data_IF_659447693100
#
_entry.id   IF_659447693100
#
_cell.length_a   1.000
_cell.length_b   1.000
_cell.length_c   1.000
_cell.angle_alpha   90.00
_cell.angle_beta   90.00
_cell.angle_gamma   90.00
#
_symmetry.space_group_name_H-M   'P 1'
#
loop_
_entity.id
_entity.type
_entity.pdbx_description
1 polymer ?
#
# COMPACT_ATOMS: atom_id res chain seq x y z
N UNK A 1 13.49 8.90 -28.05
CA UNK A 1 11.78 7.71 -28.60
C UNK A 1 12.42 6.63 -27.59
N UNK A 2 12.02 7.29 -26.16
CA UNK A 2 11.94 5.23 -25.40
C UNK A 2 11.57 4.05 -25.89
N UNK A 3 11.57 3.09 -26.08
CA UNK A 3 11.10 2.10 -26.62
C UNK A 3 10.13 2.26 -25.75
N UNK A 4 8.54 1.34 -25.77
CA UNK A 4 7.81 0.53 -24.45
C UNK A 4 8.34 -0.68 -24.69
N UNK A 5 9.45 -0.59 -23.06
CA UNK A 5 9.41 -1.93 -22.28
C UNK A 5 8.42 -3.33 -23.36
N UNK A 6 9.28 -4.00 -23.02
CA UNK A 6 8.48 -5.51 -24.32
C UNK A 6 7.66 -5.84 -22.79
N UNK A 7 6.31 -5.89 -23.07
CA UNK A 7 5.70 -6.98 -22.61
C UNK A 7 5.57 -8.35 -22.64
N UNK A 8 6.50 -8.66 -21.23
CA UNK A 8 7.03 -9.70 -20.95
C UNK A 8 5.89 -10.81 -21.32
N UNK A 9 6.11 -11.44 -22.16
CA UNK A 9 5.80 -12.94 -23.13
C UNK A 9 6.17 -13.49 -21.85
N UNK A 10 5.10 -14.17 -20.90
CA UNK A 10 4.91 -15.44 -20.26
C UNK A 10 5.57 -16.65 -20.61
N UNK A 11 6.80 -16.46 -19.79
CA UNK A 11 8.26 -17.76 -19.67
C UNK A 11 7.93 -18.22 -18.12
N UNK A 12 6.95 -18.80 -17.87
CA UNK A 12 6.63 -19.51 -16.69
C UNK A 12 7.66 -20.21 -15.99
N UNK A 13 8.51 -19.41 -15.35
CA UNK A 13 9.48 -20.40 -14.53
C UNK A 13 8.87 -20.91 -12.96
N UNK A 14 7.47 -20.27 -12.59
CA UNK A 14 7.29 -20.19 -11.27
C UNK A 14 5.13 -20.73 -11.92
N UNK A 15 5.24 -21.80 -11.37
CA UNK A 15 3.56 -22.36 -11.48
C UNK A 15 2.70 -20.80 -11.05
N UNK A 16 1.55 -20.73 -12.03
CA UNK A 16 0.97 -20.32 -11.19
C UNK A 16 -0.12 -20.80 -9.99
N UNK A 17 0.51 -20.47 -8.59
CA UNK A 17 -0.32 -21.15 -7.86
C UNK A 17 -2.01 -21.58 -8.02
N UNK A 18 -2.10 -22.72 -8.15
CA UNK A 18 -3.59 -23.08 -7.44
C UNK A 18 -4.71 -22.37 -7.00
N UNK A 19 -5.48 -21.68 -7.71
CA UNK A 19 -6.86 -20.79 -7.44
C UNK A 19 -7.74 -21.67 -7.03
N UNK A 20 -7.26 -22.89 -6.85
CA UNK A 20 -8.90 -23.68 -6.12
C UNK A 20 -9.11 -23.49 -4.62
N UNK A 21 -10.19 -23.31 -4.24
CA UNK A 21 -10.20 -23.62 -2.48
C UNK A 21 -10.60 -24.60 -2.02
N UNK A 22 -10.05 -25.32 -1.41
CA UNK A 22 -10.15 -26.89 -0.96
C UNK A 22 -10.59 -26.43 0.72
N UNK A 23 -11.70 -26.82 1.38
CA UNK A 23 -12.05 -26.51 2.52
C UNK A 23 -11.02 -27.31 3.30
N UNK A 24 -10.76 -26.81 4.48
CA UNK A 24 -9.85 -27.47 5.58
C UNK A 24 -10.44 -28.50 6.39
N UNK A 25 -9.22 -29.50 5.98
CA UNK A 25 -9.76 -31.11 6.87
C UNK A 25 -10.47 -30.74 8.06
N UNK A 26 -11.17 -31.88 8.37
CA UNK A 26 -12.03 -32.20 9.40
C UNK A 26 -10.99 -32.02 10.38
N UNK A 27 -9.79 -32.60 11.13
CA UNK A 27 -9.31 -32.29 12.05
C UNK A 27 -8.52 -31.38 12.40
N UNK A 28 -8.78 -29.79 11.61
CA UNK A 28 -8.51 -28.62 11.39
C UNK A 28 -9.38 -27.67 12.27
N UNK A 29 -10.11 -27.75 13.18
CA UNK A 29 -10.74 -26.88 13.96
C UNK A 29 -10.72 -25.25 13.73
N UNK A 30 -9.36 -24.49 13.64
CA UNK A 30 -9.17 -23.08 13.44
C UNK A 30 -8.22 -22.78 12.66
N UNK A 31 -8.23 -21.82 12.16
CA UNK A 31 -7.32 -20.81 11.44
C UNK A 31 -7.43 -19.27 12.53
N UNK A 32 -5.27 -19.51 12.99
CA UNK A 32 -5.12 -18.30 13.28
C UNK A 32 -4.63 -17.50 12.33
N UNK A 33 -4.92 -16.08 11.85
CA UNK A 33 -4.65 -15.58 11.23
C UNK A 33 -3.48 -13.97 11.67
N UNK A 34 -2.23 -14.22 11.38
CA UNK A 34 -1.18 -13.04 12.33
C UNK A 34 -0.94 -11.94 11.47
N UNK A 35 -1.88 -10.86 10.97
CA UNK A 35 -1.50 -9.92 10.00
C UNK A 35 -1.00 -8.95 10.77
N UNK A 36 0.83 -8.83 9.94
CA UNK A 36 1.81 -7.94 10.45
C UNK A 36 2.32 -7.40 9.86
N UNK A 37 1.92 -5.99 9.82
CA UNK A 37 2.83 -4.78 9.58
C UNK A 37 4.30 -4.73 10.50
N UNK A 38 5.56 -5.30 9.95
CA UNK A 38 6.80 -5.14 10.40
C UNK A 38 7.10 -3.68 10.69
N UNK A 39 7.86 -3.15 11.44
CA UNK A 39 8.81 -2.39 11.73
C UNK A 39 9.85 -1.65 11.25
N UNK A 40 10.84 -0.74 11.33
CA UNK A 40 12.34 -1.00 10.59
C UNK A 40 12.97 -0.81 11.51
N UNK A 41 14.23 -0.84 11.03
CA UNK A 41 15.85 -0.46 11.75
C UNK A 41 16.05 1.06 11.60
N UNK A 42 16.68 1.67 12.63
CA UNK A 42 17.31 2.80 12.53
C UNK A 42 18.46 2.38 11.94
N UNK A 43 19.70 3.88 11.53
CA UNK A 43 21.03 3.72 11.24
C UNK A 43 21.74 3.16 12.11
N UNK A 44 21.53 2.77 13.39
CA UNK A 44 22.20 2.34 14.77
C UNK A 44 22.03 0.66 14.86
N UNK A 45 20.72 0.32 13.76
CA UNK A 45 20.40 -1.03 13.88
C UNK A 45 19.12 -1.58 15.25
N UNK A 46 18.95 -0.17 15.92
CA UNK A 46 17.57 -0.04 16.43
C UNK A 46 16.26 -0.58 15.98
N UNK A 47 15.53 -1.03 16.47
CA UNK A 47 14.07 -1.30 16.04
C UNK A 47 13.31 -0.06 16.46
N UNK A 48 12.93 0.60 15.53
CA UNK A 48 12.10 1.98 15.19
C UNK A 48 10.61 1.28 15.75
N UNK A 49 10.58 2.30 17.20
CA UNK A 49 8.93 1.70 17.64
C UNK A 49 8.52 3.42 18.56
N UNK A 50 7.18 3.69 18.03
CA UNK A 50 6.68 4.87 18.65
C UNK A 50 5.22 4.55 19.49
N UNK A 51 5.48 5.51 20.43
CA UNK A 51 4.31 5.34 21.63
C UNK A 51 2.53 5.14 20.89
N UNK A 52 2.84 5.66 20.24
CA UNK A 52 1.27 6.02 18.93
C UNK A 52 1.58 6.03 17.40
N UNK A 53 1.12 5.59 16.87
CA UNK A 53 1.25 5.44 15.50
C UNK A 53 0.42 6.84 14.87
N UNK A 54 0.86 7.02 13.43
CA UNK A 54 0.13 8.28 13.02
C UNK A 54 -0.78 7.78 12.24
N UNK A 55 -0.68 7.06 10.82
CA UNK A 55 -1.29 6.20 9.55
C UNK A 55 -1.42 5.01 10.52
N UNK A 56 -2.93 4.57 10.16
CA UNK A 56 -3.05 2.95 10.06
C UNK A 56 -2.70 2.47 9.13
N UNK A 57 -2.44 1.09 8.78
CA UNK A 57 -1.99 0.26 7.29
C UNK A 57 -3.09 -0.15 6.66
N UNK A 58 -3.32 0.80 5.85
CA UNK A 58 -4.64 0.35 4.67
C UNK A 58 -4.23 -1.53 4.16
N UNK A 59 -2.77 -1.82 4.12
CA UNK A 59 -2.64 -3.58 3.68
C UNK A 59 -3.50 -4.45 5.06
N UNK A 60 -3.34 -3.52 6.16
CA UNK A 60 -3.67 -4.56 7.19
C UNK A 60 -5.53 -4.56 7.06
N UNK A 61 -5.86 -3.42 7.02
CA UNK A 61 -7.19 -3.33 6.85
C UNK A 61 -8.06 -3.90 5.54
N UNK A 62 -7.06 -4.16 4.73
CA UNK A 62 -7.39 -4.88 3.28
C UNK A 62 -7.71 -6.43 3.74
N UNK A 63 -6.16 -6.81 4.02
CA UNK A 63 -6.40 -8.04 4.32
C UNK A 63 -7.35 -8.56 5.55
N UNK A 64 -7.70 -7.90 6.35
CA UNK A 64 -8.50 -8.08 7.31
C UNK A 64 -10.14 -8.24 7.04
N UNK A 65 -10.59 -6.81 5.71
CA UNK A 65 -11.89 -7.40 5.24
C UNK A 65 -11.67 -8.66 3.94
N UNK A 66 -10.75 -8.92 3.87
CA UNK A 66 -10.78 -9.63 2.96
C UNK A 66 -11.02 -11.33 3.62
N UNK A 67 -10.93 -11.17 4.67
CA UNK A 67 -10.51 -12.24 5.75
C UNK A 67 -11.83 -12.95 6.10
N UNK A 68 -12.40 -10.82 6.45
CA UNK A 68 -14.10 -11.40 7.28
C UNK A 68 -14.92 -11.84 5.86
N UNK A 69 -14.72 -11.68 5.06
CA UNK A 69 -15.37 -12.12 3.96
C UNK A 69 -15.36 -13.78 3.23
N UNK A 70 -14.04 -14.48 3.81
CA UNK A 70 -13.84 -15.35 3.68
C UNK A 70 -14.59 -15.95 4.53
N UNK A 71 -15.04 -15.32 5.80
CA UNK A 71 -15.41 -16.42 7.14
C UNK A 71 -16.54 -15.85 6.66
N UNK A 72 -17.44 -15.08 6.20
CA UNK A 72 -19.10 -14.60 5.89
C UNK A 72 -19.41 -16.01 4.77
N UNK A 73 -18.69 -16.14 4.01
CA UNK A 73 -19.02 -16.94 3.33
C UNK A 73 -18.49 -18.81 2.96
N UNK A 74 -17.69 -18.90 4.42
CA UNK A 74 -17.81 -19.99 4.81
C UNK A 74 -16.83 -20.59 3.93
N UNK A 75 -16.44 -20.11 2.69
CA UNK A 75 -15.19 -20.86 1.65
C UNK A 75 -14.68 -22.11 2.13
N UNK A 76 -13.91 -22.00 3.41
CA UNK A 76 -13.17 -22.85 4.12
C UNK A 76 -13.37 -24.26 4.60
N UNK A 77 -14.67 -23.98 5.15
CA UNK A 77 -15.68 -24.93 5.58
C UNK A 77 -16.46 -24.54 6.64
N UNK A 78 -17.68 -25.20 7.03
CA UNK A 78 -18.60 -24.36 8.12
C UNK A 78 -18.14 -24.89 9.66
N UNK A 79 -17.20 -25.34 9.64
CA UNK A 79 -16.53 -26.19 11.14
C UNK A 79 -15.26 -25.32 11.26
N UNK A 80 -14.71 -24.92 10.28
CA UNK A 80 -13.57 -24.00 10.53
C UNK A 80 -14.09 -22.73 11.33
N UNK A 81 -13.20 -22.57 12.42
CA UNK A 81 -13.13 -21.14 12.98
C UNK A 81 -12.00 -20.10 12.48
N UNK A 82 -11.67 -19.20 11.65
CA UNK A 82 -11.32 -18.19 11.72
C UNK A 82 -10.97 -17.09 12.78
N UNK A 83 -9.71 -16.84 12.85
CA UNK A 83 -9.94 -15.67 14.41
C UNK A 83 -8.51 -14.81 13.56
N UNK A 84 -8.70 -13.86 13.19
CA UNK A 84 -7.37 -12.82 12.56
C UNK A 84 -7.03 -11.68 13.77
N UNK A 85 -5.58 -11.58 13.73
CA UNK A 85 -4.80 -10.59 14.76
C UNK A 85 -4.00 -9.77 13.94
N UNK A 86 -4.65 -8.40 14.25
CA UNK A 86 -3.64 -7.34 13.72
C UNK A 86 -2.51 -6.75 14.53
N UNK A 87 -1.37 -6.29 13.69
CA UNK A 87 -0.17 -6.73 14.54
C UNK A 87 0.51 -5.62 13.98
N UNK A 88 0.75 -3.89 14.35
CA UNK A 88 1.71 -3.37 13.88
C UNK A 88 3.06 -2.94 14.80
N UNK A 89 3.81 -3.65 14.47
CA UNK A 89 5.12 -3.40 15.23
C UNK A 89 5.43 -2.30 15.76
N UNK A 90 5.57 -1.54 14.71
CA UNK A 90 5.95 0.21 15.00
C UNK A 90 4.95 0.70 16.35
N UNK A 91 4.25 0.26 16.86
CA UNK A 91 3.46 0.93 18.21
C UNK A 91 3.14 -0.19 19.03
N UNK A 92 3.34 -1.83 18.57
CA UNK A 92 3.70 -2.89 19.68
C UNK A 92 4.10 -3.65 19.25
N UNK A 93 4.17 -4.62 20.24
CA UNK A 93 5.45 -6.38 20.47
C UNK A 93 4.81 -7.33 19.31
N UNK A 94 5.60 -7.66 18.70
CA UNK A 94 5.27 -9.14 18.06
C UNK A 94 4.84 -10.26 19.57
N UNK A 95 3.15 -11.09 19.40
CA UNK A 95 2.61 -11.65 20.28
C UNK A 95 3.59 -12.89 20.02
N UNK A 96 4.76 -13.20 20.41
CA UNK A 96 5.88 -14.46 20.03
C UNK A 96 5.31 -15.70 21.11
N UNK A 97 4.93 -15.36 22.20
CA UNK A 97 3.85 -16.42 22.97
C UNK A 97 2.82 -17.40 22.57
N UNK A 98 1.91 -16.06 22.29
CA UNK A 98 0.69 -16.58 21.02
C UNK A 98 1.03 -17.13 19.84
N UNK A 99 1.84 -16.41 19.45
CA UNK A 99 1.83 -17.22 18.06
C UNK A 99 2.64 -18.80 17.66
N UNK A 100 3.48 -18.88 19.11
CA UNK A 100 3.73 -20.16 19.15
C UNK A 100 2.74 -21.17 19.91
N UNK A 101 2.18 -20.64 20.76
CA UNK A 101 1.51 -21.33 21.63
C UNK A 101 0.51 -21.95 20.36
N UNK A 102 -0.49 -20.92 19.46
CA UNK A 102 -1.52 -21.39 18.62
C UNK A 102 -0.89 -22.24 17.38
N UNK A 103 0.44 -22.02 17.01
CA UNK A 103 1.07 -23.29 16.05
C UNK A 103 0.91 -23.97 16.42
N UNK A 104 1.51 -24.85 17.81
CA UNK A 104 1.76 -25.79 18.30
C UNK A 104 0.68 -26.65 19.19
N UNK A 105 -0.86 -26.11 18.75
CA UNK A 105 -1.67 -26.68 19.28
C UNK A 105 -2.30 -27.33 18.30
N UNK A 106 -3.11 -28.57 18.96
CA UNK A 106 -3.53 -29.60 18.11
C UNK A 106 -4.96 -29.19 17.22
N UNK A 107 -5.25 -29.20 16.09
CA UNK A 107 -6.47 -29.37 15.48
C UNK A 107 -6.65 -27.53 14.78
N UNK A 108 -5.23 -26.87 15.06
CA UNK A 108 -5.00 -25.68 15.09
C UNK A 108 -4.27 -25.70 13.87
N UNK A 109 -4.08 -24.41 12.66
CA UNK A 109 -3.05 -23.78 11.69
C UNK A 109 -2.72 -22.13 11.89
N UNK A 110 -2.07 -22.26 12.13
CA UNK A 110 -1.53 -20.75 12.36
C UNK A 110 -0.49 -20.31 11.06
N UNK A 111 -1.19 -19.13 10.94
CA UNK A 111 0.04 -17.98 9.98
C UNK A 111 0.52 -16.89 10.05
N UNK A 112 2.04 -16.33 10.30
CA UNK A 112 2.09 -15.04 10.11
C UNK A 112 2.00 -14.49 9.15
N UNK A 113 1.87 -13.88 8.51
CA UNK A 113 1.58 -12.69 7.21
C UNK A 113 1.98 -11.60 7.18
N UNK A 114 3.67 -11.23 7.13
CA UNK A 114 3.77 -10.20 6.82
C UNK A 114 3.83 -9.31 5.59
N UNK A 115 2.69 -8.22 5.84
CA UNK A 115 1.62 -7.77 4.62
C UNK A 115 2.41 -5.95 4.72
N UNK A 116 2.16 -5.94 3.34
CA UNK A 116 2.71 -4.26 3.02
C UNK A 116 4.03 -3.94 3.30
N UNK A 117 5.31 -4.66 3.09
CA UNK A 117 6.25 -4.69 3.15
C UNK A 117 6.92 -3.69 2.61
N UNK A 118 7.73 -2.29 3.27
CA UNK A 118 8.49 -1.16 2.09
C UNK A 118 10.07 -1.87 2.59
N UNK A 119 10.40 -1.23 1.64
CA UNK A 119 12.12 -1.68 1.60
C UNK A 119 12.76 -1.27 2.52
N UNK A 120 12.33 -0.49 3.30
CA UNK A 120 12.36 0.09 4.75
C UNK A 120 12.16 -0.89 6.15
N UNK A 121 11.34 -1.40 5.76
CA UNK A 121 11.04 -2.68 6.95
C UNK A 121 11.41 -3.82 6.03
N UNK A 122 12.19 -4.19 4.76
CA UNK A 122 12.40 -5.31 4.40
C UNK A 122 13.58 -6.61 5.03
N UNK A 123 14.19 -5.69 6.05
CA UNK A 123 15.53 -6.03 7.00
C UNK A 123 15.16 -7.21 7.60
N UNK A 124 14.08 -6.23 8.46
CA UNK A 124 13.15 -6.18 9.77
C UNK A 124 12.30 -7.54 9.41
N UNK A 125 11.30 -7.46 8.40
CA UNK A 125 10.30 -8.42 8.12
C UNK A 125 11.35 -9.87 8.01
N UNK A 126 12.76 -9.84 7.06
CA UNK A 126 13.27 -11.00 6.47
C UNK A 126 13.65 -11.69 7.97
N UNK A 127 14.07 -11.04 9.27
CA UNK A 127 14.33 -11.46 10.39
C UNK A 127 13.26 -12.09 11.01
N UNK A 128 11.99 -11.55 11.34
CA UNK A 128 10.84 -11.99 11.48
C UNK A 128 10.20 -13.47 10.58
N UNK A 129 10.71 -13.23 9.55
CA UNK A 129 10.39 -14.34 8.96
C UNK A 129 10.74 -15.44 8.89
N UNK A 130 12.37 -15.32 9.32
CA UNK A 130 13.63 -16.24 9.16
C UNK A 130 13.28 -17.15 10.60
N UNK A 131 13.27 -15.89 11.51
CA UNK A 131 13.15 -16.47 13.15
C UNK A 131 11.33 -17.87 13.39
N UNK A 132 10.70 -17.32 12.72
CA UNK A 132 9.18 -17.67 12.73
C UNK A 132 9.47 -19.07 11.87
N UNK A 133 9.44 -19.05 10.87
CA UNK A 133 9.94 -20.62 9.64
C UNK A 133 11.16 -21.29 10.41
N UNK A 134 12.24 -20.72 11.47
CA UNK A 134 13.28 -21.92 11.82
C UNK A 134 12.23 -22.44 12.90
N UNK A 135 11.18 -21.92 13.66
CA UNK A 135 10.37 -22.57 14.45
C UNK A 135 8.88 -23.44 14.48
N UNK A 136 8.99 -23.27 12.90
CA UNK A 136 8.41 -24.20 12.51
C UNK A 136 6.69 -23.59 12.38
N UNK A 137 6.66 -22.48 12.39
CA UNK A 137 5.67 -21.43 12.10
C UNK A 137 5.41 -21.24 10.58
N UNK A 138 4.10 -21.43 9.83
CA UNK A 138 3.99 -20.92 8.81
C UNK A 138 4.38 -19.15 8.24
N UNK A 139 5.11 -19.10 7.66
CA UNK A 139 5.13 -17.36 7.32
C UNK A 139 5.00 -17.60 5.52
N UNK A 140 3.89 -16.10 5.43
CA UNK A 140 3.87 -15.74 4.15
C UNK A 140 4.45 -14.25 4.26
N UNK A 141 5.13 -13.82 3.31
CA UNK A 141 5.73 -12.10 3.16
C UNK A 141 4.82 -11.62 1.94
N UNK A 142 4.92 -10.58 1.78
CA UNK A 142 4.55 -9.60 1.07
C UNK A 142 4.07 -8.38 1.21
N UNK A 143 4.27 -7.58 -0.14
CA UNK A 143 4.20 -5.97 -0.36
C UNK A 143 5.42 -5.64 -1.19
N UNK A 144 5.67 -4.51 -0.70
CA UNK A 144 6.28 -3.13 -2.42
C UNK A 144 7.47 -3.78 -2.83
N UNK A 145 8.38 -4.24 -1.56
CA UNK A 145 9.34 -4.41 -1.70
C UNK A 145 9.98 -6.18 -2.23
N UNK A 146 8.90 -7.40 -1.75
CA UNK A 146 9.00 -8.62 -2.73
C UNK A 146 8.40 -8.48 -3.50
N UNK A 147 6.95 -7.58 -4.23
CA UNK A 147 6.58 -7.39 -5.33
C UNK A 147 7.33 -6.53 -6.09
N UNK A 148 8.04 -6.01 -5.86
CA UNK A 148 9.10 -4.81 -6.80
C UNK A 148 10.15 -5.68 -7.21
N UNK A 149 10.82 -6.79 -6.33
CA UNK A 149 12.00 -7.47 -6.93
C UNK A 149 11.32 -8.37 -7.81
N UNK A 150 9.97 -9.13 -8.00
CA UNK A 150 9.89 -9.95 -8.74
C UNK A 150 9.52 -9.51 -10.02
N UNK A 151 8.69 -8.54 -9.95
CA UNK A 151 8.85 -7.53 -11.00
C UNK A 151 9.68 -7.42 -12.09
N UNK A 152 10.96 -6.80 -11.25
CA UNK A 152 12.17 -6.33 -12.15
C UNK A 152 13.21 -7.67 -12.35
N UNK A 153 12.89 -8.43 -11.83
CA UNK A 153 14.46 -9.26 -11.77
C UNK A 153 13.31 -10.78 -11.88
N UNK A 154 12.63 -11.50 -12.66
CA UNK A 154 11.59 -12.39 -12.58
C UNK A 154 12.49 -13.66 -12.15
N UNK A 155 13.73 -14.03 -12.94
CA UNK A 155 14.61 -14.54 -12.87
C UNK A 155 15.10 -14.97 -11.15
N UNK A 156 14.78 -14.42 -10.00
CA UNK A 156 15.05 -14.14 -9.11
C UNK A 156 16.03 -13.55 -8.06
N UNK A 157 16.23 -13.29 -7.29
CA UNK A 157 16.84 -12.76 -6.10
C UNK A 157 17.21 -13.46 -5.04
N UNK A 158 18.99 -12.91 -4.54
CA UNK A 158 19.29 -13.23 -3.57
C UNK A 158 18.23 -13.27 -2.55
N UNK A 159 18.02 -12.32 -1.82
CA UNK A 159 16.67 -12.15 -0.91
C UNK A 159 15.48 -12.90 -0.97
N UNK A 160 15.44 -13.02 -2.03
CA UNK A 160 13.78 -14.00 -2.28
C UNK A 160 14.32 -15.53 -2.10
N UNK A 161 15.26 -15.95 -2.99
CA UNK A 161 15.54 -17.18 -2.41
C UNK A 161 16.11 -17.74 -1.21
N UNK A 162 16.75 -16.94 -0.66
CA UNK A 162 17.11 -16.70 1.21
C UNK A 162 15.57 -16.92 1.96
N UNK A 163 14.44 -16.43 1.35
CA UNK A 163 13.19 -16.54 2.12
C UNK A 163 12.37 -18.09 1.56
N UNK A 164 12.47 -18.25 0.38
CA UNK A 164 11.85 -19.30 0.05
C UNK A 164 12.44 -20.52 0.75
N UNK A 165 14.01 -20.92 0.45
CA UNK A 165 14.87 -21.61 0.79
C UNK A 165 14.62 -22.14 2.94
N UNK A 166 14.36 -20.87 3.22
CA UNK A 166 13.87 -21.29 4.59
C UNK A 166 12.53 -21.99 4.90
N UNK A 167 11.42 -21.72 3.78
CA UNK A 167 10.44 -22.39 4.40
C UNK A 167 9.04 -20.73 4.06
N UNK A 168 9.49 -19.87 4.29
CA UNK A 168 8.91 -18.88 3.97
C UNK A 168 8.22 -18.89 2.35
N UNK A 169 6.83 -18.73 2.30
CA UNK A 169 6.29 -17.69 1.13
C UNK A 169 6.24 -16.63 0.68
N UNK A 170 6.57 -16.25 -0.02
CA UNK A 170 6.96 -15.01 -1.06
C UNK A 170 5.11 -15.26 -1.64
N UNK A 171 4.77 -13.98 -1.67
CA UNK A 171 3.38 -13.79 -2.54
C UNK A 171 3.91 -11.87 -2.94
N UNK A 172 4.06 -12.27 -4.43
CA UNK A 172 4.24 -10.87 -5.04
C UNK A 172 2.92 -10.54 -5.52
N UNK A 173 2.32 -8.99 -5.78
CA UNK A 173 1.30 -8.48 -5.94
C UNK A 173 -0.14 -8.78 -5.46
N UNK A 174 -1.09 -8.49 -5.78
CA UNK A 174 -2.14 -8.25 -5.38
C UNK A 174 -3.25 -9.73 -4.83
N UNK A 175 -3.56 -9.72 -3.75
CA UNK A 175 -4.36 -10.91 -3.67
C UNK A 175 -5.87 -10.96 -3.12
N UNK A 176 -6.36 -10.14 -4.20
CA UNK A 176 -8.32 -9.46 -3.76
C UNK A 176 -8.76 -10.79 -3.71
N UNK A 177 -8.55 -11.25 -5.33
CA UNK A 177 -9.66 -12.41 -5.71
C UNK A 177 -8.88 -13.45 -5.50
N UNK A 178 -7.88 -13.99 -4.73
CA UNK A 178 -6.89 -15.25 -4.62
C UNK A 178 -6.28 -15.41 -2.67
N UNK A 179 -6.87 -14.50 -1.99
CA UNK A 179 -6.98 -14.35 -0.55
C UNK A 179 -7.64 -15.82 -0.19
N UNK A 180 -8.86 -16.30 -0.61
CA UNK A 180 -9.38 -17.29 -0.10
C UNK A 180 -8.46 -18.69 -0.59
N UNK A 181 -8.31 -18.54 -1.80
CA UNK A 181 -6.92 -19.99 -2.01
C UNK A 181 -5.59 -19.64 -1.38
N UNK A 182 -5.11 -18.80 -0.76
CA UNK A 182 -3.96 -18.51 -0.01
C UNK A 182 -4.42 -19.09 1.12
N UNK A 183 -5.01 -19.03 1.59
CA UNK A 183 -6.15 -19.63 3.01
C UNK A 183 -6.09 -20.93 3.28
N UNK A 184 -6.69 -21.50 2.23
CA UNK A 184 -6.92 -22.51 1.11
C UNK A 184 -6.10 -23.40 1.53
N UNK A 185 -4.61 -23.07 0.99
CA UNK A 185 -3.41 -23.72 1.54
C UNK A 185 -2.53 -23.80 2.35
N UNK A 186 -2.89 -22.69 3.34
CA UNK A 186 -2.32 -22.56 5.03
C UNK A 186 -3.17 -23.64 5.26
N UNK A 187 -4.28 -23.87 5.52
CA UNK A 187 -5.08 -25.01 6.00
C UNK A 187 -5.19 -26.69 5.89
N UNK A 188 -4.70 -26.38 4.60
CA UNK A 188 -4.17 -27.67 3.68
C UNK A 188 -2.63 -28.16 3.56
N UNK A 189 -1.70 -26.95 4.17
CA UNK A 189 -0.64 -27.52 4.25
C UNK A 189 -0.08 -27.65 2.79
N UNK A 190 0.00 -26.20 2.01
CA UNK A 190 0.12 -26.76 0.58
C UNK A 190 0.68 -25.34 -0.12
N UNK A 191 0.98 -24.49 1.13
CA UNK A 191 1.69 -23.52 0.61
C UNK A 191 3.01 -22.95 -0.50
N UNK A 192 3.11 -23.22 -1.59
CA UNK A 192 3.93 -23.02 -2.21
C UNK A 192 5.04 -21.61 -1.77
N UNK A 193 6.75 -22.05 -2.40
CA UNK A 193 7.78 -21.03 -2.04
C UNK A 193 7.47 -19.95 -2.72
N UNK A 194 6.76 -19.99 -3.76
CA UNK A 194 6.59 -18.24 -4.51
C UNK A 194 5.12 -18.27 -5.26
N UNK A 195 4.07 -17.28 -4.84
CA UNK A 195 3.03 -16.72 -5.30
C UNK A 195 3.37 -15.47 -6.35
N UNK A 196 3.35 -15.91 -7.42
CA UNK A 196 3.25 -14.44 -8.40
C UNK A 196 2.35 -13.58 -8.99
N UNK A 197 1.29 -12.68 -8.42
CA UNK A 197 0.01 -12.59 -9.29
C UNK A 197 0.34 -11.01 -9.72
N UNK A 198 1.52 -10.62 -9.93
CA UNK A 198 1.62 -9.22 -10.94
C UNK A 198 1.48 -9.43 -12.18
N UNK A 199 1.27 -10.62 -13.09
CA UNK A 199 0.64 -10.41 -14.47
C UNK A 199 -1.03 -10.01 -14.46
N UNK A 200 -1.74 -10.07 -13.57
CA UNK A 200 -3.05 -10.81 -13.20
C UNK A 200 -3.44 -9.85 -11.79
N UNK A 201 -3.49 -8.50 -12.22
CA UNK A 201 -3.75 -8.13 -11.19
C UNK A 201 -5.20 -7.84 -10.69
N UNK A 202 -5.87 -8.29 -9.79
CA UNK A 202 -7.73 -8.41 -9.31
C UNK A 202 -7.83 -7.03 -10.13
N UNK A 203 -9.43 -6.67 -10.63
CA UNK A 203 -10.21 -5.59 -10.67
C UNK A 203 -10.82 -5.65 -9.29
N UNK A 204 -11.14 -4.23 -8.70
CA UNK A 204 -11.37 -3.75 -7.44
C UNK A 204 -12.93 -3.46 -7.19
N UNK A 205 -13.71 -3.79 -8.20
CA UNK A 205 -14.98 -3.58 -8.40
C UNK A 205 -15.55 -4.97 -7.32
N UNK A 206 -16.19 -4.43 -6.50
CA UNK A 206 -17.08 -5.91 -5.39
C UNK A 206 -16.35 -7.16 -4.86
N UNK A 207 -14.74 -6.11 -5.24
CA UNK A 207 -13.90 -6.67 -4.05
C UNK A 207 -14.23 -6.31 -2.55
N UNK A 208 -14.09 -6.73 -1.35
CA UNK A 208 -13.83 -5.93 0.04
C UNK A 208 -13.34 -5.08 0.21
N UNK A 209 -14.04 -4.10 0.83
CA UNK A 209 -13.36 -2.65 0.70
C UNK A 209 -12.31 -2.91 2.31
N UNK A 210 -11.27 -2.11 2.39
CA UNK A 210 -10.51 -2.19 3.69
C UNK A 210 -11.19 -2.08 4.80
N UNK A 211 -11.53 -2.82 5.89
CA UNK A 211 -12.20 -2.76 7.57
C UNK A 211 -11.02 -2.68 8.25
N UNK A 212 -11.53 -1.36 8.75
CA UNK A 212 -10.98 -0.58 9.94
C UNK A 212 -11.40 -1.18 11.36
N UNK A 213 -10.87 -1.84 12.14
CA UNK A 213 -10.91 -2.43 13.46
C UNK A 213 -10.92 -1.15 14.89
N UNK A 214 -11.53 -0.90 15.37
CA UNK A 214 -11.47 0.20 16.64
C UNK A 214 -10.66 -0.12 17.38
N UNK A 215 -10.44 -1.79 18.04
CA UNK A 215 -9.58 -2.27 18.73
C UNK A 215 -8.11 -1.87 17.91
N UNK A 216 -8.25 -1.79 16.47
CA UNK A 216 -6.52 -1.59 16.39
C UNK A 216 -6.67 0.25 16.20
N UNK A 217 -7.62 0.62 16.09
CA UNK A 217 -7.41 2.21 16.08
C UNK A 217 -6.74 3.13 17.67
N UNK A 218 -7.09 2.11 18.38
CA UNK A 218 -6.91 2.68 19.91
C UNK A 218 -5.34 2.99 19.82
N UNK A 219 -4.32 2.11 19.07
CA UNK A 219 -2.90 2.55 18.63
C UNK A 219 -2.58 3.72 18.24
N UNK A 220 -3.46 4.32 17.98
CA UNK A 220 -3.11 5.94 16.69
C UNK A 220 -3.45 6.69 17.65
N UNK A 221 -2.52 8.13 17.35
CA UNK A 221 -2.40 9.41 18.00
C UNK A 221 -4.06 10.37 17.49
N UNK A 222 -4.18 9.56 16.41
CA UNK A 222 -5.82 10.05 15.74
C UNK A 222 -6.78 9.06 15.82
N UNK A 223 -7.80 8.80 16.65
CA UNK A 223 -8.30 7.40 16.92
C UNK A 223 -9.38 7.36 16.06
N UNK A 224 -10.02 8.55 14.99
CA UNK A 224 -11.26 8.46 14.24
C UNK A 224 -10.41 8.91 12.53
N UNK A 225 -9.11 8.42 12.39
CA UNK A 225 -8.87 8.71 11.20
C UNK A 225 -8.49 6.81 10.54
N UNK A 226 -9.29 6.78 9.61
CA UNK A 226 -9.24 5.53 8.56
C UNK A 226 -8.53 5.67 7.17
N UNK A 227 -7.86 4.71 7.14
CA UNK A 227 -7.54 4.32 5.28
C UNK A 227 -8.69 3.92 4.66
N UNK A 228 -8.44 4.31 3.34
CA UNK A 228 -9.43 3.75 2.50
C UNK A 228 -9.03 4.00 0.60
N UNK A 229 -8.77 2.37 -0.07
CA UNK A 229 -8.39 2.65 -0.92
C UNK A 229 -9.30 2.55 -2.40
N UNK A 230 -9.72 3.57 -2.95
CA UNK A 230 -10.66 3.86 -4.05
C UNK A 230 -10.46 3.50 -5.34
N UNK A 231 -9.12 3.38 -5.64
CA UNK A 231 -8.22 3.04 -6.64
C UNK A 231 -6.64 2.31 -6.81
N UNK A 232 -6.52 1.83 -7.61
CA UNK A 232 -4.98 1.26 -7.76
C UNK A 232 -4.25 1.60 -8.92
N UNK A 233 -3.25 2.73 -9.29
CA UNK A 233 -2.26 2.09 -10.35
C UNK A 233 -2.17 3.52 -10.97
N UNK A 234 -0.99 3.86 -11.71
CA UNK A 234 -0.89 5.26 -11.90
C UNK A 234 -0.63 5.24 -13.54
N UNK A 235 -1.38 6.16 -14.28
CA UNK A 235 -1.22 6.28 -16.11
C UNK A 235 0.16 6.82 -16.41
N UNK A 236 1.21 7.56 -15.21
CA UNK A 236 1.98 8.19 -15.40
C UNK A 236 3.01 7.63 -15.68
N UNK A 237 4.67 7.89 -15.85
CA UNK A 237 5.63 6.67 -16.35
C UNK A 237 6.81 7.65 -15.66
N UNK A 238 7.31 7.60 -13.88
CA UNK A 238 7.82 8.72 -13.15
C UNK A 238 8.87 7.22 -13.06
N UNK A 239 10.16 7.79 -13.42
CA UNK A 239 11.00 6.20 -13.31
C UNK A 239 11.44 6.16 -11.84
N UNK A 240 11.70 6.74 -10.70
CA UNK A 240 11.90 6.65 -9.51
C UNK A 240 10.70 5.68 -9.15
N UNK A 241 9.24 5.70 -9.46
CA UNK A 241 8.47 5.00 -8.79
C UNK A 241 8.14 3.59 -9.19
N UNK A 242 7.42 3.39 -8.12
CA UNK A 242 7.33 1.54 -8.25
C UNK A 242 6.27 1.01 -8.23
N UNK A 243 5.00 2.07 -8.46
CA UNK A 243 3.50 1.65 -8.60
C UNK A 243 3.27 1.11 -9.93
N UNK A 244 3.91 1.94 -10.86
CA UNK A 244 3.18 1.59 -12.74
C UNK A 244 3.88 0.24 -12.65
N UNK A 245 4.77 -0.60 -11.71
CA UNK A 245 5.35 -1.98 -12.27
C UNK A 245 4.97 -2.96 -11.24
N UNK A 246 4.48 -2.49 -10.08
CA UNK A 246 3.70 -3.36 -9.19
C UNK A 246 2.34 -3.34 -9.28
N UNK A 247 1.55 -2.05 -9.29
CA UNK A 247 0.13 -1.92 -9.36
C UNK A 247 -0.21 -2.06 -10.95
N UNK A 248 0.62 -1.77 -11.93
CA UNK A 248 0.38 -1.73 -13.10
C UNK A 248 -0.24 -0.14 -13.32
N UNK A 249 -0.39 0.65 -15.26
CA UNK A 249 -0.75 2.19 -15.58
C UNK A 249 -1.61 1.60 -15.57
N UNK A 250 -2.73 0.80 -15.69
CA UNK A 250 -4.25 0.58 -16.00
C UNK A 250 -4.38 1.14 -14.69
N UNK A 251 -5.43 2.51 -14.08
CA UNK A 251 -6.36 2.56 -13.46
C UNK A 251 -7.11 1.56 -12.97
N UNK A 252 -7.32 0.62 -12.31
CA UNK A 252 -8.36 -0.19 -11.33
C UNK A 252 -9.11 0.66 -10.65
N UNK A 253 -10.21 1.04 -10.52
CA UNK A 253 -11.67 1.53 -9.56
C UNK A 253 -12.77 0.40 -8.98
N UNK A 254 -12.91 1.13 -7.27
CA UNK A 254 -14.14 1.09 -6.93
C UNK A 254 -15.48 1.52 -7.55
N UNK A 255 -16.41 0.61 -7.61
CA UNK A 255 -17.44 1.82 -7.56
C UNK A 255 -17.77 2.40 -6.04
N UNK A 256 -18.89 3.40 -6.30
CA UNK A 256 -19.35 4.61 -4.86
C UNK A 256 -20.30 3.46 -4.12
N UNK A 257 -20.82 2.48 -5.20
CA UNK A 257 -21.68 1.80 -4.01
C UNK A 257 -20.94 0.36 -2.80
N UNK A 258 -19.72 -0.21 -3.37
CA UNK A 258 -18.80 -0.97 -3.09
C UNK A 258 -18.51 -0.36 -1.75
N UNK A 259 -18.33 1.26 -1.53
CA UNK A 259 -17.79 2.04 -0.65
C UNK A 259 -18.46 2.58 0.45
N UNK A 260 -19.88 2.59 0.41
CA UNK A 260 -20.90 3.16 1.31
C UNK A 260 -21.30 2.04 2.54
N UNK A 261 -21.30 0.81 2.37
CA UNK A 261 -21.82 0.32 3.55
C UNK A 261 -20.71 0.28 4.67
N UNK A 262 -19.31 0.45 4.15
CA UNK A 262 -17.89 0.28 5.05
C UNK A 262 -17.92 1.45 5.27
N UNK A 263 -17.47 2.68 4.80
CA UNK A 263 -17.83 3.94 5.28
C UNK A 263 -18.89 4.21 6.70
N UNK A 264 -20.20 3.49 6.20
CA UNK A 264 -20.84 3.59 7.69
C UNK A 264 -20.49 2.96 8.74
N UNK A 265 -20.27 1.46 8.51
CA UNK A 265 -19.60 0.49 9.35
C UNK A 265 -18.87 1.64 10.24
N UNK A 266 -17.87 2.07 9.51
CA UNK A 266 -16.53 2.91 10.38
C UNK A 266 -17.17 3.91 11.16
N UNK A 267 -17.99 5.09 10.73
CA UNK A 267 -18.35 5.85 11.33
C UNK A 267 -19.02 5.54 11.96
N UNK A 268 -19.67 4.35 12.28
CA UNK A 268 -20.60 3.89 13.67
C UNK A 268 -19.20 3.18 14.59
N UNK A 269 -17.83 3.26 14.59
CA UNK A 269 -17.26 2.98 14.71
C UNK A 269 -16.51 3.98 15.47
N UNK A 270 -16.81 5.03 15.30
CA UNK A 270 -16.04 6.43 15.07
C UNK A 270 -14.92 6.96 14.13
N UNK A 271 -15.26 6.13 12.90
CA UNK A 271 -14.25 7.11 11.87
C UNK A 271 -14.39 7.45 11.43
N UNK A 272 -14.63 8.92 11.28
CA UNK A 272 -15.00 9.47 10.12
C UNK A 272 -14.19 11.14 9.40
N UNK A 273 -12.81 10.65 9.68
CA UNK A 273 -11.77 11.22 8.95
C UNK A 273 -11.11 10.22 8.04
N UNK A 274 -10.47 10.60 6.68
CA UNK A 274 -10.28 9.69 5.95
C UNK A 274 -8.62 9.41 5.02
N UNK A 275 -7.88 9.04 5.07
CA UNK A 275 -6.91 9.15 4.23
C UNK A 275 -6.71 8.34 2.93
N UNK A 276 -7.33 8.67 1.95
CA UNK A 276 -7.90 8.19 0.85
C UNK A 276 -6.19 7.47 -0.05
N UNK A 277 -5.77 6.26 0.05
CA UNK A 277 -4.49 5.90 -0.18
C UNK A 277 -4.35 5.10 -1.88
N UNK A 278 -5.18 6.14 -2.39
CA UNK A 278 -5.02 5.69 -3.83
C UNK A 278 -3.89 6.53 -4.56
N UNK A 279 -3.04 5.95 -5.25
CA UNK A 279 -1.50 6.53 -6.00
C UNK A 279 -1.94 8.03 -6.68
N UNK A 280 -3.24 7.93 -6.86
CA UNK A 280 -3.53 9.10 -7.51
C UNK A 280 -5.07 9.17 -7.55
N UNK A 281 -5.92 10.24 -7.03
CA UNK A 281 -7.43 10.11 -7.08
C UNK A 281 -7.81 10.34 -7.86
N UNK A 282 -7.17 11.94 -8.54
CA UNK A 282 -7.40 12.67 -9.59
C UNK A 282 -7.61 12.18 -10.96
N UNK A 283 -7.13 10.78 -11.10
CA UNK A 283 -7.23 9.83 -12.14
C UNK A 283 -8.01 8.64 -12.10
N UNK A 284 -9.10 8.68 -10.93
CA UNK A 284 -9.85 7.82 -10.92
C UNK A 284 -11.18 7.95 -11.64
N UNK A 285 -11.34 7.47 -12.33
CA UNK A 285 -12.63 7.26 -13.44
C UNK A 285 -14.22 7.60 -12.75
N UNK A 286 -14.48 7.19 -11.13
CA UNK A 286 -15.21 7.18 -10.71
C UNK A 286 -15.24 8.35 -9.48
N UNK A 287 -14.14 9.23 -9.84
CA UNK A 287 -13.81 10.09 -8.58
C UNK A 287 -15.54 11.39 -8.44
N UNK A 288 -15.84 11.56 -9.11
CA UNK A 288 -16.91 12.22 -9.35
C UNK A 288 -18.31 11.79 -8.34
N UNK A 289 -18.84 10.53 -8.71
CA UNK A 289 -19.65 9.40 -7.96
C UNK A 289 -19.10 8.81 -6.89
N UNK A 290 -18.13 8.64 -6.65
CA UNK A 290 -16.83 9.05 -5.14
C UNK A 290 -17.81 9.86 -3.80
N UNK A 291 -17.03 10.82 -4.34
CA UNK A 291 -17.21 12.01 -3.88
C UNK A 291 -19.12 12.61 -3.28
N UNK A 292 -19.94 12.69 -4.63
CA UNK A 292 -21.14 12.57 -4.51
C UNK A 292 -21.31 11.82 -3.12
N UNK A 293 -20.98 10.51 -3.55
CA UNK A 293 -21.69 9.28 -2.06
C UNK A 293 -21.15 10.23 -0.49
N UNK A 294 -19.88 10.82 -0.65
CA UNK A 294 -19.35 11.32 0.74
C UNK A 294 -20.11 12.45 0.88
N UNK A 295 -21.07 13.31 -0.42
CA UNK A 295 -22.00 14.75 0.37
C UNK A 295 -23.31 14.44 0.70
N UNK A 296 -23.59 12.75 -0.11
CA UNK A 296 -24.77 12.48 0.62
C UNK A 296 -25.12 11.79 1.89
N UNK A 297 -23.72 11.35 2.27
CA UNK A 297 -23.19 11.05 3.42
C UNK A 297 -23.33 12.18 4.22
N UNK A 298 -22.53 12.98 3.94
CA UNK A 298 -22.30 14.53 4.79
C UNK A 298 -23.72 15.16 5.26
N UNK A 299 -24.85 15.52 3.94
CA UNK A 299 -25.84 15.16 4.26
C UNK A 299 -27.09 14.57 4.95
N UNK A 300 -26.58 13.22 5.17
CA UNK A 300 -27.24 12.24 5.91
C UNK A 300 -26.62 12.76 7.71
N UNK A 301 -25.82 13.85 7.85
CA UNK A 301 -25.47 14.22 9.40
C UNK A 301 -23.94 13.48 9.57
N UNK A 302 -23.41 12.93 8.73
CA UNK A 302 -22.30 12.23 9.18
C UNK A 302 -20.92 12.60 8.88
N UNK A 303 -20.84 13.88 8.96
CA UNK A 303 -19.49 14.90 8.85
C UNK A 303 -18.32 14.49 8.69
N UNK A 304 -17.84 13.38 7.49
CA UNK A 304 -17.21 12.57 7.00
C UNK A 304 -16.06 13.96 6.25
N UNK A 305 -14.51 13.90 6.55
CA UNK A 305 -13.76 14.34 6.25
C UNK A 305 -12.55 13.67 5.81
N UNK A 306 -11.79 14.48 4.23
CA UNK A 306 -10.68 13.29 4.16
C UNK A 306 -9.59 14.26 3.66
N UNK A 307 -8.27 13.60 3.48
CA UNK A 307 -7.05 13.73 2.53
C UNK A 307 -6.89 13.02 1.66
N UNK A 308 -6.37 13.46 0.54
CA UNK A 308 -5.94 12.39 -1.17
C UNK A 308 -4.96 12.84 -1.84
N UNK A 309 -4.14 11.86 -2.00
CA UNK A 309 -2.69 12.15 -2.87
C UNK A 309 -3.59 12.37 -4.52
N UNK A 310 -2.63 13.19 -5.09
CA UNK A 310 -3.30 13.98 -6.46
C UNK A 310 -2.05 14.50 -7.19
N UNK A 311 -1.81 14.27 -8.43
CA UNK A 311 -1.09 14.87 -9.45
C UNK A 311 -1.44 16.37 -9.51
N UNK A 312 -0.65 17.25 -10.14
CA UNK A 312 -0.19 19.12 -10.33
C UNK A 312 -1.37 19.22 -11.06
N UNK A 313 -1.84 18.59 -11.58
CA UNK A 313 -3.35 18.56 -12.98
C UNK A 313 -4.15 18.38 -12.24
N UNK A 314 -4.37 17.97 -11.14
CA UNK A 314 -5.80 17.54 -10.64
C UNK A 314 -6.72 18.99 -10.63
N UNK A 315 -6.27 20.10 -9.98
CA UNK A 315 -6.72 21.42 -10.26
C UNK A 315 -7.49 22.03 -11.80
N UNK A 316 -7.24 21.29 -12.92
CA UNK A 316 -7.35 21.69 -13.83
C UNK A 316 -8.53 20.53 -14.86
N UNK A 317 -8.71 19.50 -13.55
CA UNK A 317 -10.12 18.73 -14.11
C UNK A 317 -11.32 19.55 -13.76
N UNK A 318 -12.28 19.60 -14.54
CA UNK A 318 -13.81 20.84 -14.62
C UNK A 318 -14.21 20.12 -13.31
N UNK A 319 -14.67 21.06 -12.27
CA UNK A 319 -15.81 21.00 -11.22
C UNK A 319 -15.01 19.86 -9.66
N UNK A 320 -13.20 19.58 -10.23
CA UNK A 320 -12.85 18.27 -9.33
C UNK A 320 -12.80 19.46 -8.12
N UNK A 321 -12.16 20.44 -7.76
CA UNK A 321 -11.97 21.17 -6.21
C UNK A 321 -13.06 21.77 -5.75
N UNK A 322 -14.23 22.32 -6.15
CA UNK A 322 -15.29 22.58 -6.05
C UNK A 322 -16.02 21.24 -5.16
N UNK A 323 -15.90 20.41 -5.98
CA UNK A 323 -16.88 19.30 -5.80
C UNK A 323 -16.02 18.13 -4.38
N UNK A 324 -14.50 18.50 -4.13
CA UNK A 324 -13.66 17.93 -3.29
C UNK A 324 -13.86 18.41 -2.25
N UNK A 325 -13.84 20.01 -2.47
CA UNK A 325 -14.30 20.88 -1.38
C UNK A 325 -15.89 20.58 -0.19
N UNK A 326 -16.71 20.46 -0.97
CA UNK A 326 -17.82 20.40 -0.95
C UNK A 326 -17.77 18.94 -0.20
N UNK A 327 -17.60 17.71 -0.76
CA UNK A 327 -17.16 16.54 0.00
C UNK A 327 -16.85 16.24 1.40
N UNK A 328 -16.10 17.47 1.59
CA UNK A 328 -15.41 17.55 3.09
C UNK A 328 -13.89 16.87 2.68
N UNK A 329 -13.08 17.20 1.81
CA UNK A 329 -11.87 17.35 1.46
C UNK A 329 -10.82 18.64 2.61
N UNK A 330 -9.78 18.12 3.02
CA UNK A 330 -9.52 19.02 4.08
C UNK A 330 -8.09 18.85 3.92
N UNK A 331 -6.98 18.54 3.13
CA UNK A 331 -5.67 18.69 2.31
C UNK A 331 -6.07 17.55 1.15
N UNK A 332 -4.88 18.23 0.26
CA UNK A 332 -4.45 17.47 -0.79
C UNK A 332 -3.11 17.06 -0.85
N UNK A 333 -2.57 16.11 -0.89
CA UNK A 333 -1.11 15.72 -0.69
C UNK A 333 -0.48 15.91 -2.67
N UNK A 334 0.08 16.44 -3.05
CA UNK A 334 0.72 16.95 -4.40
C UNK A 334 2.15 16.25 -4.45
N UNK A 335 2.38 15.54 -5.68
CA UNK A 335 3.89 15.38 -5.65
C UNK A 335 3.80 16.24 -6.76
N UNK A 336 4.89 17.34 -6.09
CA UNK A 336 5.71 17.95 -7.06
C UNK A 336 6.83 17.36 -7.63
N UNK A 337 7.52 17.11 -6.55
CA UNK A 337 8.90 16.46 -6.94
C UNK A 337 9.92 17.01 -6.54
N UNK A 338 10.01 18.37 -7.58
CA UNK A 338 11.12 19.66 -8.19
C UNK A 338 10.62 20.58 -8.67
N UNK A 339 11.55 21.54 -8.55
CA UNK A 339 10.77 22.98 -9.17
C UNK A 339 11.51 22.73 -10.52
N UNK A 340 12.98 22.01 -10.57
CA UNK A 340 13.87 21.80 -11.68
C UNK A 340 13.17 21.44 -12.80
N UNK A 341 12.83 21.67 -13.97
CA UNK A 341 12.41 21.23 -15.16
C UNK A 341 13.40 20.12 -15.48
N UNK A 342 14.29 19.89 -15.37
CA UNK A 342 15.33 19.27 -15.78
C UNK A 342 15.47 17.88 -15.06
N UNK A 343 15.00 17.89 -14.02
CA UNK A 343 15.12 17.00 -12.91
C UNK A 343 14.06 16.24 -13.42
N UNK A 344 12.59 17.18 -13.31
CA UNK A 344 11.32 16.37 -13.98
C UNK A 344 11.42 15.66 -15.29
N UNK A 345 12.08 16.26 -16.39
CA UNK A 345 12.36 15.55 -17.28
C UNK A 345 13.20 14.07 -17.32
N UNK A 346 14.22 14.32 -16.71
CA UNK A 346 15.02 12.95 -16.70
C UNK A 346 14.20 12.30 -15.72
N UNK A 347 13.37 12.48 -14.56
CA UNK A 347 12.58 11.44 -13.59
C UNK A 347 11.14 11.03 -14.58
N UNK A 348 11.19 11.63 -15.97
CA UNK A 348 9.86 10.96 -17.01
C UNK A 348 8.80 11.41 -16.27
N UNK A 349 8.32 12.62 -15.85
CA UNK A 349 7.40 13.23 -14.27
C UNK A 349 7.15 14.52 -15.66
N UNK A 350 6.44 14.12 -17.12
CA UNK A 350 6.15 15.36 -17.64
C UNK A 350 4.70 15.57 -17.77
N UNK A 351 4.04 15.55 -16.75
CA UNK A 351 2.96 15.79 -16.52
C UNK A 351 2.91 17.14 -15.38
N UNK A 352 3.91 17.48 -14.56
CA UNK A 352 4.63 18.34 -14.07
C UNK A 352 5.22 19.68 -14.81
N UNK A 353 3.88 20.94 -14.44
CA UNK A 353 4.98 21.88 -15.19
C UNK A 353 4.63 23.51 -13.82
N UNK A 354 6.14 23.64 -13.73
CA UNK A 354 6.84 24.26 -12.66
C UNK A 354 6.10 25.68 -12.59
N UNK A 355 5.82 26.22 -13.84
CA UNK A 355 5.22 27.73 -13.89
C UNK A 355 3.61 27.27 -13.62
N UNK A 356 3.14 26.07 -13.27
CA UNK A 356 1.96 26.09 -12.71
C UNK A 356 1.66 25.86 -11.50
N UNK A 357 2.69 25.71 -10.92
CA UNK A 357 2.85 25.50 -8.95
C UNK A 357 2.10 26.22 -8.33
N UNK A 358 2.66 27.85 -8.39
CA UNK A 358 2.17 28.66 -7.63
C UNK A 358 0.52 28.85 -7.73
N UNK A 359 -0.07 28.61 -9.09
CA UNK A 359 -1.49 28.68 -9.45
C UNK A 359 -2.02 27.62 -8.62
N UNK A 360 -1.99 26.71 -8.92
CA UNK A 360 -2.22 25.02 -8.30
C UNK A 360 -2.24 24.97 -7.13
N UNK A 361 -1.52 26.17 -6.09
CA UNK A 361 -1.40 26.12 -4.69
C UNK A 361 -2.77 27.01 -4.58
N UNK A 362 -2.68 28.01 -5.18
CA UNK A 362 -3.66 29.21 -4.79
C UNK A 362 -5.29 28.57 -5.51
N UNK A 363 -6.03 27.92 -6.53
CA UNK A 363 -6.61 27.56 -6.68
C UNK A 363 -7.06 26.26 -5.31
N UNK A 364 -6.49 25.73 -4.99
CA UNK A 364 -6.68 24.66 -3.47
C UNK A 364 -7.17 25.48 -2.37
N UNK A 365 -6.50 26.79 -2.29
CA UNK A 365 -6.45 27.62 -0.47
C UNK A 365 -7.86 28.13 -1.14
N UNK A 366 -7.90 28.87 -2.06
CA UNK A 366 -9.51 29.12 -2.48
C UNK A 366 -10.56 28.79 -2.32
N UNK A 367 -10.61 27.27 -2.61
CA UNK A 367 -11.31 26.96 -2.00
C UNK A 367 -11.62 26.17 -0.73
N UNK A 368 -10.13 26.63 0.05
CA UNK A 368 -9.86 26.42 1.55
C UNK A 368 -9.46 24.78 1.74
N UNK A 369 -9.11 24.61 0.98
CA UNK A 369 -8.08 23.08 1.03
C UNK A 369 -6.81 23.19 1.52
N UNK A 370 -6.21 22.69 2.37
CA UNK A 370 -4.41 22.65 2.74
C UNK A 370 -3.94 22.03 1.54
N UNK A 371 -2.55 22.40 1.02
CA UNK A 371 -1.78 22.00 0.03
C UNK A 371 -0.66 21.10 0.56
N UNK A 372 -0.53 20.04 0.96
CA UNK A 372 0.67 19.18 1.03
C UNK A 372 1.33 18.95 0.06
N UNK A 373 3.02 18.93 -0.20
CA UNK A 373 3.50 18.76 -1.33
C UNK A 373 4.84 17.39 -0.83
N UNK A 374 5.01 16.87 -1.77
CA UNK A 374 5.93 15.77 -1.81
C UNK A 374 6.87 16.76 -2.76
N UNK A 375 8.46 16.50 -2.15
CA UNK A 375 9.18 17.23 -3.24
C UNK A 375 11.11 15.88 -2.66
N UNK A 376 11.57 15.63 -3.84
CA UNK A 376 12.36 14.66 -3.25
C UNK A 376 13.61 15.40 -3.90
N UNK A 377 14.74 15.51 -2.90
CA UNK A 377 16.17 15.78 -2.82
C UNK A 377 16.59 14.43 -3.56
N UNK A 378 17.94 14.47 -4.72
CA UNK A 378 19.15 14.10 -5.05
C UNK A 378 18.66 13.83 -6.60
N UNK A 379 17.95 14.63 -7.26
CA UNK A 379 17.72 14.44 -8.55
C UNK A 379 19.59 15.05 -8.68
N UNK A 380 19.41 13.97 -10.20
CA UNK A 380 20.81 14.62 -10.97
C UNK A 380 21.13 16.17 -11.49
N UNK A 381 20.15 17.14 -11.56
CA UNK A 381 20.62 18.30 -11.69
C UNK A 381 20.40 19.09 -10.24
N UNK A 382 20.27 18.56 -9.16
CA UNK A 382 20.43 19.25 -7.52
C UNK A 382 21.90 19.81 -6.90
N UNK A 383 21.43 20.83 -6.51
CA UNK A 383 22.96 21.12 -5.67
C UNK A 383 22.43 21.51 -4.29
N UNK A 384 23.30 21.34 -3.13
CA UNK A 384 22.97 21.98 -2.07
C UNK A 384 22.37 23.41 -1.86
N UNK A 385 22.72 24.11 -2.92
CA UNK A 385 22.48 25.62 -3.50
C UNK A 385 20.88 25.62 -3.85
N UNK A 386 21.15 24.67 -4.84
CA UNK A 386 19.72 24.85 -5.45
C UNK A 386 18.59 24.34 -4.71
N UNK A 387 18.66 23.09 -4.15
CA UNK A 387 17.63 22.67 -3.01
C UNK A 387 17.38 23.89 -1.92
N UNK A 388 18.38 24.60 -1.50
CA UNK A 388 18.12 25.33 -0.39
C UNK A 388 17.12 26.56 -0.86
N UNK A 389 17.44 26.97 -2.19
CA UNK A 389 16.44 28.27 -3.11
C UNK A 389 15.25 27.29 -3.07
N UNK A 390 15.21 26.32 -3.60
CA UNK A 390 13.99 25.64 -3.76
C UNK A 390 12.79 25.41 -2.77
N UNK A 391 13.74 25.51 -1.30
CA UNK A 391 12.76 25.39 -0.31
C UNK A 391 12.34 26.61 0.07
N UNK A 392 13.37 27.49 -0.21
CA UNK A 392 12.50 28.96 -0.41
C UNK A 392 11.18 29.53 -0.39
N UNK A 393 11.26 28.71 -2.06
CA UNK A 393 10.49 29.14 -2.83
C UNK A 393 9.47 28.33 -2.68
N UNK A 394 9.37 26.97 -1.72
CA UNK A 394 8.67 26.36 -1.79
C UNK A 394 7.14 27.44 -1.10
N UNK A 395 8.34 27.82 0.01
CA UNK A 395 7.73 28.97 1.54
C UNK A 395 7.17 30.32 0.86
N UNK A 396 7.48 30.66 0.27
CA UNK A 396 7.67 31.95 -0.05
C UNK A 396 7.17 32.64 -1.33
N UNK A 397 6.90 31.69 -2.15
CA UNK A 397 6.71 32.59 -3.80
C UNK A 397 5.24 31.36 -3.25
N UNK A 398 5.44 29.66 -2.95
CA UNK A 398 4.16 29.31 -3.64
C UNK A 398 3.15 29.11 -2.46
N UNK A 399 3.83 29.27 -1.27
CA UNK A 399 3.36 29.13 -0.07
C UNK A 399 2.09 28.26 0.46
N UNK A 400 3.10 27.06 0.09
CA UNK A 400 2.58 25.60 0.64
C UNK A 400 2.49 24.97 1.87
N UNK A 401 1.27 24.94 2.52
CA UNK A 401 0.99 24.91 3.86
C UNK A 401 2.03 23.80 4.82
N UNK A 402 2.53 22.63 3.57
CA UNK A 402 3.58 21.61 4.41
C UNK A 402 3.86 20.81 3.19
N UNK A 403 5.14 20.73 3.41
CA UNK A 403 6.39 20.37 2.67
C UNK A 403 7.07 19.13 3.35
N UNK A 404 6.68 17.88 2.56
CA UNK A 404 7.50 16.49 2.98
C UNK A 404 8.85 16.47 2.52
N UNK A 405 9.82 16.36 2.48
CA UNK A 405 10.80 15.98 1.72
C UNK A 405 11.70 14.78 1.71
N UNK A 406 11.48 14.18 0.96
CA UNK A 406 12.07 12.83 0.66
C UNK A 406 13.61 12.76 0.20
N UNK A 407 14.18 11.87 0.12
CA UNK A 407 15.53 11.55 -0.34
C UNK A 407 15.45 10.48 -1.57
N UNK A 408 15.92 11.15 -2.88
CA UNK A 408 15.91 10.54 -3.78
C UNK A 408 15.79 8.47 -3.96
N UNK A 409 15.87 7.55 -3.24
CA UNK A 409 15.96 6.18 -3.06
C UNK A 409 15.86 5.50 -3.97
N UNK A 410 16.54 4.23 -4.54
CA UNK A 410 16.30 3.20 -5.91
C UNK A 410 15.28 2.54 -5.10
N UNK A 411 14.10 2.76 -5.17
CA UNK A 411 13.00 1.62 -4.72
C UNK A 411 12.79 0.23 -5.96
N UNK A 412 12.91 -0.90 -5.31
CA UNK A 412 13.21 -1.82 -5.86
C UNK A 412 11.74 -2.01 -6.46
N UNK A 413 11.33 -2.48 -7.77
CA UNK A 413 10.28 -2.20 -8.45
C UNK A 413 10.09 -0.63 -9.17
N UNK A 414 11.11 0.00 -9.28
CA UNK A 414 11.24 1.18 -10.25
C UNK A 414 12.13 0.64 -10.91
N UNK A 415 12.37 1.55 -12.11
CA UNK A 415 13.02 1.48 -13.20
C UNK A 415 14.46 1.97 -12.68
N UNK A 416 14.74 3.06 -12.18
CA UNK A 416 16.03 3.66 -11.24
C UNK A 416 16.49 2.44 -11.00
N UNK A 417 15.86 2.03 -9.71
CA UNK A 417 16.46 0.58 -9.15
C UNK A 417 17.44 -0.57 -10.00
N UNK A 418 16.22 -0.66 -11.51
CA UNK A 418 16.77 -1.68 -12.27
C UNK A 418 17.65 -1.60 -12.68
N UNK A 419 18.23 -0.29 -13.30
CA UNK A 419 19.05 0.57 -14.07
C UNK A 419 20.29 0.25 -13.31
N UNK A 420 20.43 0.86 -11.83
CA UNK A 420 21.90 0.91 -10.97
C UNK A 420 21.74 -0.40 -10.53
N UNK A 421 20.85 -1.29 -10.85
CA UNK A 421 21.74 -3.16 -10.48
C UNK A 421 22.20 -3.35 -11.36
N UNK A 422 21.47 -3.12 -12.73
CA UNK A 422 22.42 -3.60 -13.79
C UNK A 422 23.51 -3.02 -14.02
N UNK A 423 23.99 -1.90 -13.78
CA UNK A 423 25.10 -0.99 -13.86
C UNK A 423 26.23 -1.35 -12.59
N UNK A 424 25.61 -2.07 -11.89
CA UNK A 424 26.72 -2.52 -10.48
C UNK A 424 27.05 -1.55 -9.79
N UNK A 425 26.18 -0.33 -9.69
CA UNK A 425 26.12 0.72 -8.96
C UNK A 425 26.02 -0.31 -7.36
N UNK A 426 26.97 0.62 -6.54
CA UNK A 426 26.75 -0.03 -4.91
C UNK A 426 25.38 0.94 -4.37
N UNK A 427 24.87 0.20 -3.83
CA UNK A 427 23.37 0.76 -2.61
C UNK A 427 23.51 0.09 -1.32
N UNK A 428 23.36 1.27 -0.42
CA UNK A 428 23.38 0.95 0.81
C UNK A 428 21.85 0.44 1.42
#
# INVERSE_FOLDING_TARGET
MVSPLPVLEDKTLFARGDTSITPAPEEISRLVIYLVKPSRYDDDGYLVRHWRGVLPSNTLSCLAGLTDDVVQRKVLGKHLKISTVLVDESVERMPRRKILADAGRKGTRAVVCLAGVQTNQFARATDIALEYASLGVRVMIGGFHVSGMTAMFPEGTPDIARLTDAGVTVVAGEVEDRWAALLSDVVNDRLQPLYNFLATPPELKRQPVPRVKRSYMKRFAVSNLGTIDTSRGCPFACTFCTIINVQGRKMRCREASDLRNTIIENYNQGINFYFFTDDNFARNKNWESILDLIIDLNNEGRHITFMMQIDVRAYKIPGFVEKSKRAGCSQVFVGMESINPDNLKAAGKTQNDVGDYAHMVEVWHDAGVAVHVGYIIGFPFDTPESVADDVRRLADEMKVDQASFFMLTPLPGSVDHKRMVENGEEMD
#
